data_IF_860521459072
#
_entry.id   IF_860521459072
#
_cell.length_a   1.000
_cell.length_b   1.000
_cell.length_c   1.000
_cell.angle_alpha   90.00
_cell.angle_beta   90.00
_cell.angle_gamma   90.00
#
_symmetry.space_group_name_H-M   'P 1'
#
loop_
_entity.id
_entity.type
_entity.pdbx_description
1 polymer ?
#
# COMPACT_ATOMS: atom_id res chain seq x y z
N UNK A 1 10.46 -15.64 -5.13
CA UNK A 1 10.20 -15.03 -6.36
C UNK A 1 9.21 -13.73 -5.93
N UNK A 2 9.61 -12.40 -6.58
CA UNK A 2 9.42 -11.23 -5.92
C UNK A 2 7.70 -10.74 -6.01
N UNK A 3 7.39 -9.74 -5.66
CA UNK A 3 5.82 -9.51 -5.56
C UNK A 3 6.04 -8.17 -6.65
N UNK A 4 4.95 -8.43 -7.89
CA UNK A 4 4.86 -7.16 -8.46
C UNK A 4 3.38 -6.41 -7.39
N UNK A 5 3.46 -5.43 -7.07
CA UNK A 5 2.13 -4.30 -6.38
C UNK A 5 1.88 -3.02 -7.82
N UNK A 6 1.06 -3.17 -8.17
CA UNK A 6 0.13 -2.20 -8.55
C UNK A 6 -0.77 -0.95 -8.19
N UNK A 7 -0.94 0.11 -8.04
CA UNK A 7 -1.82 1.05 -7.61
C UNK A 7 -2.14 2.13 -8.59
N UNK A 8 -3.79 1.87 -8.39
CA UNK A 8 -3.92 3.65 -8.98
C UNK A 8 -5.54 4.06 -7.87
N UNK A 9 -5.06 5.25 -7.61
CA UNK A 9 -5.75 6.23 -6.78
C UNK A 9 -6.24 7.29 -7.94
N UNK A 10 -7.53 6.97 -8.07
CA UNK A 10 -8.60 7.83 -9.19
C UNK A 10 -8.77 9.44 -8.71
N UNK A 11 -8.89 9.89 -10.09
CA UNK A 11 -8.92 11.77 -9.22
C UNK A 11 -10.17 11.78 -8.82
N UNK A 12 -10.04 12.38 -7.58
CA UNK A 12 -10.56 13.02 -6.53
C UNK A 12 -11.05 11.51 -5.63
N UNK A 13 -10.11 10.22 -5.87
CA UNK A 13 -10.96 9.83 -4.73
C UNK A 13 -10.00 9.65 -3.53
N UNK A 14 -9.84 8.94 -2.14
CA UNK A 14 -9.55 9.12 -1.50
C UNK A 14 -8.49 7.67 -1.05
N UNK A 15 -9.25 6.71 -1.69
CA UNK A 15 -8.82 5.33 -1.48
C UNK A 15 -7.65 4.81 -2.75
N UNK A 16 -6.91 3.83 -2.95
CA UNK A 16 -6.54 3.38 -3.61
C UNK A 16 -6.61 1.80 -3.70
N UNK A 17 -7.23 1.80 -5.60
CA UNK A 17 -6.78 0.41 -5.87
C UNK A 17 -5.90 -0.27 -5.91
N UNK A 18 -5.82 -1.55 -5.65
CA UNK A 18 -4.35 -2.40 -5.23
C UNK A 18 -4.16 -3.42 -5.91
N UNK A 19 -3.60 -3.55 -6.90
CA UNK A 19 -3.54 -5.47 -7.46
C UNK A 19 -2.25 -5.62 -7.03
N UNK A 20 -2.53 -6.87 -6.08
CA UNK A 20 -0.84 -7.78 -5.58
C UNK A 20 -0.93 -9.08 -6.71
N UNK A 21 -0.06 -9.24 -7.36
CA UNK A 21 0.14 -10.29 -7.78
C UNK A 21 1.56 -11.41 -7.23
N UNK A 22 1.30 -12.11 -6.62
CA UNK A 22 2.28 -13.28 -5.97
C UNK A 22 2.01 -14.28 -6.90
N UNK A 23 3.53 -15.54 -7.18
CA UNK A 23 3.06 -17.14 -7.02
C UNK A 23 1.92 -17.24 -8.32
N UNK A 24 1.79 -16.37 -8.78
CA UNK A 24 0.26 -16.94 -9.63
C UNK A 24 -1.01 -16.85 -9.58
N UNK A 25 -0.88 -16.02 -8.51
CA UNK A 25 -2.09 -15.25 -7.34
C UNK A 25 -2.38 -13.40 -7.94
N UNK A 26 -3.69 -13.32 -8.09
CA UNK A 26 -3.27 -11.61 -8.40
C UNK A 26 -4.72 -11.68 -7.54
N UNK A 27 -4.87 -10.80 -6.34
CA UNK A 27 -5.63 -10.39 -5.45
C UNK A 27 -5.76 -8.84 -5.80
N UNK A 28 -7.34 -7.74 -5.57
CA UNK A 28 -6.97 -6.91 -5.58
C UNK A 28 -8.05 -6.22 -4.30
N UNK A 29 -7.59 -5.20 -3.67
CA UNK A 29 -8.22 -5.08 -2.45
C UNK A 29 -8.07 -2.96 -2.34
N UNK A 30 -8.85 -2.91 -1.93
CA UNK A 30 -9.07 -0.81 -1.68
C UNK A 30 -8.66 -1.23 -0.79
N UNK A 31 -7.39 0.16 -0.68
CA UNK A 31 -6.69 0.88 0.74
C UNK A 31 -6.44 2.10 0.85
N UNK A 32 -6.65 2.48 1.90
CA UNK A 32 -6.30 4.06 2.07
C UNK A 32 -5.05 4.37 2.13
N UNK A 33 -4.23 3.55 2.73
CA UNK A 33 -2.76 3.70 2.52
C UNK A 33 -1.42 2.50 2.00
N UNK A 34 -0.17 3.00 1.31
CA UNK A 34 0.51 1.87 1.04
C UNK A 34 1.95 2.36 1.26
N UNK A 35 2.27 1.46 1.96
CA UNK A 35 3.63 1.82 3.00
C UNK A 35 4.54 0.20 2.02
N UNK A 36 5.54 0.98 1.68
CA UNK A 36 6.78 -0.21 1.24
C UNK A 36 8.30 0.87 1.48
N UNK A 37 8.78 -0.11 2.31
CA UNK A 37 9.82 -0.24 2.68
C UNK A 37 10.99 0.16 1.82
N UNK A 38 11.50 1.27 2.47
CA UNK A 38 13.48 1.80 1.28
C UNK A 38 13.94 0.52 0.84
N UNK A 39 14.37 0.90 -0.53
CA UNK A 39 15.48 0.06 -1.27
C UNK A 39 14.73 -0.89 -2.38
N UNK A 40 13.31 -0.30 -2.54
CA UNK A 40 12.61 -1.00 -4.08
C UNK A 40 12.79 0.10 -4.94
N UNK A 41 12.61 -0.07 -6.09
CA UNK A 41 12.41 1.21 -7.23
C UNK A 41 10.36 1.04 -7.06
N UNK A 42 10.26 1.92 -6.89
CA UNK A 42 9.20 3.16 -6.97
C UNK A 42 8.80 3.79 -7.90
N UNK A 43 7.98 3.34 -9.10
CA UNK A 43 7.80 4.21 -10.08
C UNK A 43 6.17 4.97 -10.06
N UNK A 44 5.93 5.93 -9.69
CA UNK A 44 4.80 6.97 -9.37
C UNK A 44 4.66 7.28 -10.85
N UNK A 45 3.44 7.90 -11.30
CA UNK A 45 2.84 8.67 -12.66
C UNK A 45 1.44 9.09 -12.68
N UNK A 46 1.31 9.97 -13.73
CA UNK A 46 0.10 10.69 -13.77
C UNK A 46 -0.31 12.41 -13.29
N UNK A 47 -0.90 12.81 -13.94
CA UNK A 47 -1.30 14.06 -13.80
C UNK A 47 -2.57 14.44 -13.32
N UNK A 48 -3.37 13.24 -13.25
CA UNK A 48 -4.91 13.38 -12.70
C UNK A 48 -4.91 12.02 -12.14
N UNK A 49 -4.55 11.17 -12.30
CA UNK A 49 -5.13 9.90 -11.53
C UNK A 49 -3.57 9.37 -11.06
N UNK A 50 -2.88 9.12 -9.81
CA UNK A 50 -2.05 8.67 -9.21
C UNK A 50 -1.97 7.15 -9.40
N UNK A 51 -0.95 6.33 -10.23
CA UNK A 51 -0.52 5.33 -10.65
C UNK A 51 0.54 5.09 -10.02
N UNK A 52 1.09 3.80 -9.68
CA UNK A 52 2.12 3.30 -9.50
C UNK A 52 2.32 2.02 -9.17
N UNK A 53 3.41 1.95 -8.98
CA UNK A 53 3.66 0.08 -9.21
C UNK A 53 5.14 -0.19 -8.48
N UNK A 54 5.28 -1.42 -7.82
CA UNK A 54 6.72 -1.61 -7.11
C UNK A 54 6.90 -3.17 -7.42
N UNK A 55 8.18 -3.60 -7.06
CA UNK A 55 8.52 -4.80 -7.23
C UNK A 55 9.33 -5.46 -5.97
N UNK A 56 8.95 -6.19 -5.03
CA UNK A 56 9.33 -6.17 -3.93
C UNK A 56 9.55 -7.72 -3.59
N UNK A 57 11.08 -7.78 -2.86
CA UNK A 57 10.98 -9.49 -2.80
C UNK A 57 9.90 -9.91 -1.03
N UNK A 58 9.55 -8.78 -0.18
CA UNK A 58 8.98 -8.57 1.21
C UNK A 58 7.37 -9.51 0.81
N UNK A 59 6.74 -10.28 1.55
CA UNK A 59 5.46 -10.38 1.55
C UNK A 59 4.71 -8.90 1.90
N UNK A 60 3.98 -8.82 1.08
CA UNK A 60 2.30 -7.85 1.20
C UNK A 60 1.81 -8.37 2.08
N UNK A 61 0.71 -7.59 3.36
CA UNK A 61 -0.32 -7.73 3.77
C UNK A 61 -1.27 -6.64 3.77
N UNK A 62 -2.40 -6.39 4.20
CA UNK A 62 -3.31 -5.63 4.16
C UNK A 62 -3.80 -6.06 5.85
N UNK A 63 -3.36 -4.86 6.21
CA UNK A 63 -3.54 -4.29 8.04
C UNK A 63 -4.34 -3.13 8.01
N UNK A 64 -5.37 -3.22 8.93
CA UNK A 64 -6.15 -2.53 10.05
C UNK A 64 -5.46 -1.57 10.86
N UNK A 65 -5.81 -0.14 10.84
CA UNK A 65 -5.08 0.57 11.72
C UNK A 65 -5.56 1.75 12.52
N UNK A 66 -6.21 2.11 13.99
CA UNK A 66 -6.65 2.55 13.94
C UNK A 66 -5.50 3.54 14.08
N UNK A 67 -5.44 4.75 13.57
CA UNK A 67 -4.95 5.96 13.56
C UNK A 67 -5.53 7.03 14.68
N UNK A 68 -6.65 7.40 14.88
CA UNK A 68 -7.59 8.12 15.98
C UNK A 68 -8.72 7.42 16.45
N UNK A 69 -9.56 7.90 17.52
CA UNK A 69 -10.20 6.91 18.06
C UNK A 69 -11.52 6.59 17.47
N UNK A 70 -11.74 5.47 16.79
CA UNK A 70 -12.72 4.94 16.08
C UNK A 70 -13.12 5.28 14.47
N UNK A 71 -11.18 5.72 13.81
CA UNK A 71 -11.30 5.77 12.83
C UNK A 71 -10.11 4.90 12.34
N UNK A 72 -10.50 3.87 11.29
CA UNK A 72 -9.67 2.81 11.20
C UNK A 72 -9.44 2.75 9.60
N UNK A 73 -8.26 2.89 9.28
CA UNK A 73 -7.78 2.41 7.90
C UNK A 73 -6.97 1.29 7.49
N UNK A 74 -6.98 1.08 6.35
CA UNK A 74 -6.92 0.27 5.95
C UNK A 74 -5.07 0.22 5.41
N UNK A 75 -4.44 -0.54 5.16
CA UNK A 75 -3.00 -0.31 4.69
C UNK A 75 -2.74 -1.38 4.02
N UNK A 76 -1.97 -0.85 2.76
CA UNK A 76 -0.96 -2.02 2.51
C UNK A 76 0.40 -1.66 2.77
N UNK A 77 0.85 -2.96 3.50
CA UNK A 77 1.91 -3.28 4.56
C UNK A 77 2.86 -4.11 3.69
N UNK A 78 4.14 -3.53 2.51
CA UNK A 78 4.57 -4.23 2.20
C UNK A 78 5.96 -3.92 2.65
N UNK A 79 6.45 -4.31 3.75
CA UNK A 79 7.59 -4.03 4.96
C UNK A 79 7.57 -4.97 6.25
N UNK A 80 8.53 -5.04 6.54
CA UNK A 80 9.10 -5.72 7.52
C UNK A 80 8.52 -5.07 9.30
N UNK A 81 8.12 -3.80 8.85
CA UNK A 81 7.49 -3.13 10.33
C UNK A 81 6.31 -3.74 11.03
N UNK A 82 6.44 -3.28 12.72
CA UNK A 82 5.60 -3.98 13.14
C UNK A 82 4.50 -3.24 13.14
N UNK A 83 2.96 -3.48 13.74
CA UNK A 83 1.55 -2.56 13.47
C UNK A 83 1.90 -1.42 14.02
N UNK A 84 2.21 -1.12 15.07
CA UNK A 84 2.99 -0.34 16.10
C UNK A 84 3.70 0.88 15.31
N UNK A 85 4.91 0.52 14.69
CA UNK A 85 5.77 1.30 13.66
C UNK A 85 5.04 2.01 12.27
N UNK A 86 3.92 1.01 11.95
CA UNK A 86 3.14 1.34 10.66
C UNK A 86 2.19 2.70 11.28
N UNK A 87 1.45 2.66 12.81
CA UNK A 87 0.55 3.43 13.41
C UNK A 87 1.25 4.75 13.22
N UNK A 88 2.25 4.99 13.64
CA UNK A 88 3.19 5.92 14.21
C UNK A 88 3.18 7.00 12.15
N UNK A 89 3.67 5.66 11.75
CA UNK A 89 4.21 6.46 10.46
C UNK A 89 2.46 7.04 9.64
N UNK A 90 1.62 6.66 10.06
CA UNK A 90 0.17 6.89 9.16
C UNK A 90 -0.48 7.88 9.53
N UNK A 91 0.11 8.27 11.06
CA UNK A 91 -0.99 9.41 11.97
C UNK A 91 0.17 10.52 11.29
N UNK A 92 0.95 10.56 10.57
CA UNK A 92 2.06 11.52 10.36
C UNK A 92 1.45 11.94 8.85
N UNK A 93 0.79 11.18 8.33
CA UNK A 93 0.76 11.61 6.58
C UNK A 93 -1.04 12.37 6.70
#
# INVERSE_FOLDING_TARGET
MPTLIRWIKPKGAEEYHVTVIEKGRTETFVVDDIVVDSGVDIRIGGKETTRGWVVTPESCRIVEIETLPGIKEKVLACTRKTIRELRELVKIT
#
